data_IF_261908996217
#
_entry.id   IF_261908996217
#
_cell.length_a   1.000
_cell.length_b   1.000
_cell.length_c   1.000
_cell.angle_alpha   90.00
_cell.angle_beta   90.00
_cell.angle_gamma   90.00
#
_symmetry.space_group_name_H-M   'P 1'
#
loop_
_entity.id
_entity.type
_entity.pdbx_description
1 polymer ?
#
# COMPACT_ATOMS: atom_id res chain seq x y z
N UNK A 1 2.08 -6.04 15.47
CA UNK A 1 1.75 -6.31 14.42
C UNK A 1 1.67 -4.84 13.46
N UNK A 2 1.75 -5.21 12.21
CA UNK A 2 1.60 -3.86 11.42
C UNK A 2 0.07 -3.00 11.65
N UNK A 3 0.32 -2.04 11.73
CA UNK A 3 -0.71 -0.93 12.23
C UNK A 3 -1.57 -0.79 10.98
N UNK A 4 -3.05 -1.19 10.88
CA UNK A 4 -3.70 -0.77 9.92
C UNK A 4 -4.47 0.48 9.92
N UNK A 5 -4.63 0.70 8.29
CA UNK A 5 -5.21 2.31 9.06
C UNK A 5 -6.33 2.09 7.96
N UNK A 6 -8.02 2.51 8.75
CA UNK A 6 -8.54 2.81 7.57
C UNK A 6 -9.03 3.45 7.18
N UNK A 7 -8.79 3.89 5.77
CA UNK A 7 -9.36 4.91 4.64
C UNK A 7 -11.08 5.14 4.59
N UNK A 8 -11.77 6.22 4.79
CA UNK A 8 -13.15 6.47 4.37
C UNK A 8 -12.96 7.03 2.43
N UNK A 9 -13.44 5.72 1.26
CA UNK A 9 -13.87 6.84 0.36
C UNK A 9 -14.83 6.80 -0.15
N UNK A 10 -15.07 8.21 0.00
CA UNK A 10 -16.62 8.66 0.11
C UNK A 10 -16.95 8.57 -1.67
N UNK A 11 -16.32 8.55 -2.69
CA UNK A 11 -16.47 8.66 -4.31
C UNK A 11 -16.06 7.80 -4.83
N UNK A 12 -16.38 7.36 -5.72
CA UNK A 12 -15.90 6.25 -6.93
C UNK A 12 -16.04 6.70 -7.94
N UNK A 13 -15.27 7.41 -9.10
CA UNK A 13 -15.75 7.89 -10.50
C UNK A 13 -16.49 7.03 -11.42
N UNK A 14 -15.82 5.67 -11.43
CA UNK A 14 -16.37 4.85 -11.97
C UNK A 14 -16.94 3.23 -11.32
N UNK A 15 -18.48 3.27 -11.23
CA UNK A 15 -18.66 2.69 -10.29
C UNK A 15 -18.83 1.48 -10.87
N UNK A 16 -18.51 0.87 -11.96
CA UNK A 16 -18.09 -0.23 -12.35
C UNK A 16 -16.75 -1.44 -11.89
N UNK A 17 -16.15 -0.24 -11.47
CA UNK A 17 -14.40 -0.67 -11.08
C UNK A 17 -14.45 -0.74 -9.53
N UNK A 18 -15.62 -0.17 -8.31
CA UNK A 18 -15.70 -0.52 -7.44
C UNK A 18 -16.71 0.46 -6.35
N UNK A 19 -17.12 0.50 -5.31
CA UNK A 19 -17.76 0.79 -4.39
C UNK A 19 -17.23 2.47 -3.26
N UNK A 20 -18.18 2.89 -3.12
CA UNK A 20 -17.57 3.57 -1.34
C UNK A 20 -17.48 3.15 -0.19
N UNK A 21 -16.52 3.45 0.36
CA UNK A 21 -16.98 2.12 2.01
C UNK A 21 -15.34 2.61 2.41
N UNK A 22 -15.33 1.79 3.67
CA UNK A 22 -14.10 1.51 4.11
C UNK A 22 -13.36 0.78 3.63
N UNK A 23 -11.79 1.07 3.50
CA UNK A 23 -10.61 0.45 2.94
C UNK A 23 -9.40 0.43 3.60
N UNK A 24 -9.29 -1.08 4.33
CA UNK A 24 -7.98 -1.08 5.11
C UNK A 24 -6.44 -1.11 4.18
N UNK A 25 -5.64 -0.22 4.84
CA UNK A 25 -4.27 -0.56 4.50
C UNK A 25 -3.20 -0.77 5.87
N UNK A 26 -2.15 -1.38 4.99
CA UNK A 26 -1.20 -1.72 5.94
C UNK A 26 0.31 -0.57 5.42
N UNK A 27 1.06 0.03 6.73
CA UNK A 27 1.77 0.69 6.41
C UNK A 27 3.16 -0.18 6.09
N UNK A 28 4.12 -0.06 5.25
CA UNK A 28 5.28 -1.02 5.35
C UNK A 28 6.72 0.19 5.46
N UNK A 29 6.81 0.13 7.03
CA UNK A 29 7.98 1.06 6.98
C UNK A 29 9.22 0.86 6.59
N UNK A 30 9.51 -0.41 5.59
CA UNK A 30 11.10 -0.56 5.07
C UNK A 30 10.66 0.91 3.72
N UNK A 31 10.05 0.50 2.93
CA UNK A 31 9.74 1.36 2.19
C UNK A 31 9.00 2.76 2.11
N UNK A 32 8.33 2.99 3.17
CA UNK A 32 7.14 4.29 4.10
C UNK A 32 5.77 4.32 2.64
N UNK A 33 5.53 3.29 2.55
CA UNK A 33 4.21 3.21 1.85
C UNK A 33 2.91 2.17 1.99
N UNK A 34 1.81 2.71 2.16
CA UNK A 34 0.53 2.29 2.19
C UNK A 34 0.44 0.97 1.20
N UNK A 35 -0.10 -0.28 1.61
CA UNK A 35 -0.61 -1.22 0.59
C UNK A 35 -1.98 -1.71 0.90
N UNK A 36 -2.64 -1.88 -0.04
CA UNK A 36 -4.03 -2.81 -0.07
C UNK A 36 -4.28 -4.14 1.00
N UNK A 37 -4.83 -4.15 1.71
CA UNK A 37 -4.74 -5.60 2.80
C UNK A 37 -6.25 -5.94 3.25
N UNK A 38 -6.75 -7.55 3.40
CA UNK A 38 -7.71 -7.92 3.69
C UNK A 38 -7.67 -7.95 5.21
N UNK A 39 -8.15 -7.83 6.19
CA UNK A 39 -8.77 -8.26 7.31
C UNK A 39 -9.82 -9.59 7.63
N UNK A 40 -8.76 -10.34 8.05
CA UNK A 40 -10.15 -11.61 8.58
C UNK A 40 -9.99 -11.25 9.81
N UNK A 41 -11.30 -11.11 10.82
CA UNK A 41 -11.64 -10.63 11.93
C UNK A 41 -11.91 -11.94 13.01
N UNK A 42 -12.42 -12.88 12.24
CA UNK A 42 -11.99 -14.52 12.40
C UNK A 42 -10.86 -15.24 12.66
N UNK A 43 -9.77 -14.72 12.38
CA UNK A 43 -8.83 -15.34 12.04
C UNK A 43 -7.77 -15.71 13.96
N UNK A 44 -7.38 -17.35 13.81
CA UNK A 44 -7.37 -17.39 15.37
C UNK A 44 -6.35 -17.05 15.73
N UNK A 45 -5.07 -15.79 15.35
CA UNK A 45 -4.24 -15.25 15.80
C UNK A 45 -4.29 -13.75 15.41
N UNK A 46 -3.81 -13.21 16.11
CA UNK A 46 -3.99 -11.62 15.53
C UNK A 46 -2.65 -11.34 14.50
N UNK A 47 -1.46 -11.95 13.83
CA UNK A 47 -1.13 -11.97 12.95
C UNK A 47 -1.28 -12.85 11.53
N UNK A 48 -2.41 -13.32 11.59
CA UNK A 48 -3.40 -14.04 10.79
C UNK A 48 -4.25 -13.02 10.05
N UNK A 49 -4.39 -12.31 11.06
CA UNK A 49 -5.89 -11.45 10.57
C UNK A 49 -6.11 -10.30 9.26
N UNK A 50 -4.49 -10.43 8.81
CA UNK A 50 -4.06 -9.42 7.51
C UNK A 50 -3.38 -10.35 6.55
N UNK A 51 -4.68 -10.40 5.84
CA UNK A 51 -4.05 -11.25 4.73
C UNK A 51 -4.07 -10.53 3.00
N UNK A 52 -3.52 -11.07 2.00
CA UNK A 52 -3.71 -10.44 0.34
C UNK A 52 -2.88 -9.20 0.45
N UNK A 53 -2.06 -8.93 1.29
CA UNK A 53 -0.47 -7.60 1.25
C UNK A 53 0.06 -7.51 0.20
N UNK A 54 -0.03 -7.13 -0.56
CA UNK A 54 1.14 -7.18 -1.85
C UNK A 54 1.59 -5.92 -2.12
N UNK A 55 3.14 -5.95 -1.24
CA UNK A 55 4.01 -4.72 -1.12
C UNK A 55 4.75 -4.25 -2.48
N UNK A 56 4.13 -3.32 -2.93
CA UNK A 56 4.82 -2.44 -4.35
C UNK A 56 6.53 -2.12 -3.54
N UNK A 57 7.30 -2.60 -3.98
CA UNK A 57 8.96 -2.38 -4.35
C UNK A 57 9.41 -1.20 -5.30
N UNK A 58 8.37 -1.20 -6.30
CA UNK A 58 9.14 -0.90 -7.65
C UNK A 58 9.65 1.35 -6.95
N UNK A 59 10.33 1.44 -7.86
CA UNK A 59 10.40 3.16 -7.61
C UNK A 59 8.97 3.89 -8.08
N UNK A 60 9.05 4.84 -7.49
CA UNK A 60 7.89 5.81 -7.89
C UNK A 60 8.28 6.91 -8.49
N UNK A 61 9.85 7.07 -9.09
CA UNK A 61 9.89 8.39 -9.41
C UNK A 61 9.99 7.92 -11.32
N UNK A 62 9.58 8.23 -12.18
CA UNK A 62 9.69 8.42 -13.41
C UNK A 62 11.46 8.14 -13.73
N UNK A 63 11.09 7.06 -14.81
CA UNK A 63 12.78 6.54 -14.80
C UNK A 63 13.84 7.22 -15.38
N UNK A 64 13.52 8.33 -15.49
CA UNK A 64 14.20 9.91 -16.17
C UNK A 64 14.52 10.52 -14.73
N UNK A 65 14.09 10.60 -13.62
CA UNK A 65 14.03 11.21 -12.37
C UNK A 65 15.12 9.85 -11.28
N UNK A 66 14.48 8.56 -11.73
CA UNK A 66 15.67 7.66 -11.12
C UNK A 66 16.70 7.56 -11.57
N UNK A 67 17.43 7.85 -13.00
CA UNK A 67 18.77 7.97 -13.48
C UNK A 67 19.22 8.96 -12.71
N UNK A 68 18.59 10.54 -12.48
CA UNK A 68 19.40 11.63 -11.97
C UNK A 68 19.67 11.84 -11.15
N UNK A 69 19.25 11.01 -9.90
CA UNK A 69 19.73 10.70 -8.23
C UNK A 69 21.08 9.60 -8.09
N UNK A 70 21.15 8.45 -9.47
CA UNK A 70 22.27 7.75 -9.21
C UNK A 70 23.74 7.86 -9.72
N UNK A 71 23.58 9.15 -10.78
CA UNK A 71 24.45 9.67 -11.67
C UNK A 71 25.42 11.01 -10.62
N UNK A 72 25.49 11.35 -9.73
CA UNK A 72 26.05 12.00 -8.96
C UNK A 72 27.38 11.69 -8.15
N UNK A 73 28.23 10.73 -8.51
CA UNK A 73 28.76 10.09 -7.34
C UNK A 73 30.42 8.77 -8.11
N UNK A 74 30.64 9.42 -9.73
CA UNK A 74 31.14 8.96 -9.89
C UNK A 74 32.45 9.90 -10.66
N UNK A 75 33.07 10.45 -10.11
CA UNK A 75 34.61 11.23 -11.12
C UNK A 75 35.73 10.57 -10.03
#
# INVERSE_FOLDING_TARGET
MPDVVHIYVEKVKFRNLGQPGMVPLVFNPTNGRYSLCDEDPTAGSPEMRITNVKFNTDCWLPKEEDQELFWEGNE
#
